data_IF_025263983998
#
_entry.id   IF_025263983998
#
_cell.length_a   1.000
_cell.length_b   1.000
_cell.length_c   1.000
_cell.angle_alpha   90.00
_cell.angle_beta   90.00
_cell.angle_gamma   90.00
#
_symmetry.space_group_name_H-M   'P 1'
#
loop_
_entity.id
_entity.type
_entity.pdbx_description
1 polymer ?
#
# COMPACT_ATOMS: atom_id res chain seq x y z
N UNK A 1 -14.48 22.43 9.48
CA UNK A 1 -15.11 21.09 9.56
C UNK A 1 -14.46 20.23 8.26
N UNK A 2 -14.19 18.92 9.22
CA UNK A 2 -13.14 17.63 8.55
C UNK A 2 -14.65 16.59 7.68
N UNK A 3 -13.88 16.22 6.65
CA UNK A 3 -14.45 14.85 6.04
C UNK A 3 -13.39 14.13 5.73
N UNK A 4 -13.74 12.53 5.50
CA UNK A 4 -12.72 11.73 5.38
C UNK A 4 -13.53 10.50 4.79
N UNK A 5 -13.30 9.78 3.90
CA UNK A 5 -13.93 8.44 3.54
C UNK A 5 -12.84 7.29 3.53
N UNK A 6 -12.94 6.17 4.40
CA UNK A 6 -12.86 5.55 4.45
C UNK A 6 -12.49 4.14 3.55
N UNK A 7 -11.61 3.60 2.65
CA UNK A 7 -11.42 2.79 1.79
C UNK A 7 -11.87 0.88 2.24
N UNK A 8 -11.53 0.46 1.62
CA UNK A 8 -12.53 -0.85 1.99
C UNK A 8 -10.98 -2.16 0.98
N UNK A 9 -10.91 -3.49 1.82
CA UNK A 9 -9.67 -4.41 0.84
C UNK A 9 -10.68 -4.89 0.39
N UNK A 10 -10.13 -5.95 -1.03
CA UNK A 10 -10.58 -7.26 -1.42
C UNK A 10 -9.84 -8.01 -0.83
N UNK A 11 -8.41 -8.01 -1.04
CA UNK A 11 -7.48 -9.07 -0.12
C UNK A 11 -7.33 -8.09 1.41
N UNK A 12 -7.42 -9.20 1.75
CA UNK A 12 -7.10 -8.62 3.67
C UNK A 12 -6.51 -9.90 4.27
N UNK A 13 -5.38 -9.26 5.11
CA UNK A 13 -4.73 -10.45 5.84
C UNK A 13 -5.54 -10.71 7.46
N UNK A 14 -5.45 -11.99 7.80
CA UNK A 14 -6.91 -12.75 9.00
C UNK A 14 -6.31 -11.87 10.10
N UNK A 15 -5.49 -10.81 10.29
CA UNK A 15 -5.04 -9.71 12.00
C UNK A 15 -5.69 -8.41 11.65
N UNK A 16 -6.23 -8.38 10.03
CA UNK A 16 -6.71 -6.66 10.19
C UNK A 16 -7.45 -6.07 11.24
N UNK A 17 -7.61 -5.32 12.00
CA UNK A 17 -8.94 -4.81 12.51
C UNK A 17 -10.27 -4.74 11.57
N UNK A 18 -11.19 -5.20 12.30
CA UNK A 18 -12.05 -5.73 11.85
C UNK A 18 -13.07 -4.39 10.68
N UNK A 19 -13.62 -4.42 9.92
CA UNK A 19 -14.56 -3.72 8.57
C UNK A 19 -15.88 -3.85 8.94
N UNK A 20 -16.53 -3.16 9.88
CA UNK A 20 -17.92 -3.54 10.14
C UNK A 20 -18.89 -3.23 9.29
N UNK A 21 -19.47 -4.35 8.46
CA UNK A 21 -20.43 -4.88 7.49
C UNK A 21 -21.36 -5.27 8.03
N UNK A 22 -22.94 -4.66 7.18
CA UNK A 22 -24.54 -4.54 7.59
C UNK A 22 -24.66 -6.54 7.77
N UNK A 23 -24.06 -7.24 7.04
CA UNK A 23 -24.40 -8.66 6.02
C UNK A 23 -25.71 -8.69 5.65
N UNK A 24 -26.56 -7.45 5.43
CA UNK A 24 -27.82 -7.93 4.90
C UNK A 24 -27.50 -8.11 2.91
N UNK A 25 -27.81 -9.44 2.65
CA UNK A 25 -27.52 -9.99 1.78
C UNK A 25 -28.81 -9.25 0.56
N UNK A 26 -29.83 -8.61 0.62
CA UNK A 26 -30.37 -8.15 0.14
C UNK A 26 -29.96 -6.26 -0.43
N UNK A 27 -29.11 -5.71 0.77
CA UNK A 27 -28.13 -4.84 0.42
C UNK A 27 -26.87 -4.70 0.03
N UNK A 28 -26.56 -3.69 -0.96
CA UNK A 28 -25.26 -4.02 -1.51
C UNK A 28 -24.97 -5.52 -1.27
N UNK A 29 -25.12 -6.51 -1.74
CA UNK A 29 -24.65 -7.90 -1.18
C UNK A 29 -24.30 -8.28 0.30
N UNK A 30 -24.81 -7.39 0.97
CA UNK A 30 -24.28 -7.89 2.42
C UNK A 30 -23.01 -6.65 2.81
N UNK A 31 -22.56 -6.07 1.88
CA UNK A 31 -21.42 -4.90 2.06
C UNK A 31 -21.97 -3.84 2.72
N UNK A 32 -23.00 -3.41 2.95
CA UNK A 32 -23.72 -2.37 3.48
C UNK A 32 -22.86 -1.84 4.91
N UNK A 33 -22.92 -0.41 5.04
CA UNK A 33 -22.07 0.16 6.62
C UNK A 33 -22.89 0.69 7.74
N UNK A 34 -24.45 0.43 7.67
CA UNK A 34 -25.46 1.37 8.16
C UNK A 34 -25.12 0.96 9.82
N UNK A 35 -24.57 0.09 10.18
CA UNK A 35 -24.29 -0.50 11.52
C UNK A 35 -23.11 0.14 12.16
N UNK A 36 -21.72 0.68 10.76
CA UNK A 36 -20.71 1.53 11.36
C UNK A 36 -21.40 3.10 11.35
N UNK A 37 -22.12 3.35 10.50
CA UNK A 37 -22.53 4.59 10.32
C UNK A 37 -23.42 4.88 11.70
N UNK A 38 -23.99 3.97 11.92
CA UNK A 38 -24.78 4.42 12.99
C UNK A 38 -23.47 4.48 14.64
N UNK A 39 -22.94 3.74 14.69
CA UNK A 39 -22.04 3.65 15.84
C UNK A 39 -21.35 5.13 15.42
N UNK A 40 -21.15 5.51 14.49
CA UNK A 40 -20.48 6.95 14.51
C UNK A 40 -21.39 8.01 15.16
N UNK A 41 -22.65 7.87 14.63
CA UNK A 41 -23.53 8.72 14.79
C UNK A 41 -24.16 8.79 16.59
N UNK A 42 -24.13 7.66 17.00
CA UNK A 42 -25.31 7.56 18.33
C UNK A 42 -24.02 7.14 19.66
N UNK A 43 -22.86 6.92 19.07
CA UNK A 43 -22.46 6.09 19.72
C UNK A 43 -21.01 6.56 20.20
N UNK A 44 -20.48 7.01 19.01
CA UNK A 44 -18.79 7.56 18.90
C UNK A 44 -19.05 9.23 18.97
N UNK A 45 -20.11 9.49 18.75
CA UNK A 45 -20.32 11.06 18.54
C UNK A 45 -20.76 11.89 19.68
N UNK A 46 -21.13 10.99 21.07
CA UNK A 46 -21.75 10.75 22.21
C UNK A 46 -20.26 11.13 22.81
N UNK A 47 -19.51 10.52 23.04
CA UNK A 47 -18.01 10.44 23.47
C UNK A 47 -17.27 11.09 23.35
N UNK A 48 -17.17 11.49 22.43
CA UNK A 48 -16.27 12.41 21.74
C UNK A 48 -16.68 14.17 21.78
N UNK A 49 -17.71 14.35 22.13
CA UNK A 49 -18.10 15.83 22.22
C UNK A 49 -17.71 16.44 23.10
N UNK A 50 -17.34 17.72 22.61
CA UNK A 50 -16.63 18.49 23.16
C UNK A 50 -14.96 18.46 23.24
N UNK A 51 -15.02 17.18 22.93
CA UNK A 51 -13.27 17.40 22.87
C UNK A 51 -12.44 18.18 22.08
N UNK A 52 -11.25 18.58 22.27
CA UNK A 52 -10.90 18.96 21.58
C UNK A 52 -9.87 18.28 20.35
N UNK A 53 -10.23 19.20 18.90
CA UNK A 53 -9.72 18.19 17.57
C UNK A 53 -8.35 18.48 17.53
N UNK A 54 -7.76 19.20 18.34
CA UNK A 54 -5.90 19.51 18.26
C UNK A 54 -5.53 18.20 18.66
N UNK A 55 -5.94 17.79 19.44
CA UNK A 55 -5.34 16.78 20.57
C UNK A 55 -6.08 15.23 19.86
N UNK A 56 -5.42 15.18 19.14
CA UNK A 56 -5.97 13.81 17.48
C UNK A 56 -5.26 12.33 18.60
N UNK A 57 -4.95 12.22 19.72
CA UNK A 57 -4.28 11.55 20.29
C UNK A 57 -5.47 11.09 21.59
N UNK A 58 -5.96 12.30 21.86
CA UNK A 58 -6.83 11.80 23.08
C UNK A 58 -8.44 11.67 22.17
N UNK A 59 -8.77 12.43 20.98
CA UNK A 59 -10.28 11.63 20.50
C UNK A 59 -9.61 10.16 20.05
N UNK A 60 -8.23 9.80 19.73
CA UNK A 60 -8.48 8.44 19.10
C UNK A 60 -8.62 7.29 20.22
N UNK A 61 -7.92 7.72 21.53
CA UNK A 61 -7.80 6.66 22.48
C UNK A 61 -9.20 6.90 23.29
N UNK A 62 -9.86 7.52 23.12
CA UNK A 62 -11.47 7.63 23.37
C UNK A 62 -12.30 6.59 23.26
N UNK A 63 -12.30 6.53 21.53
CA UNK A 63 -12.40 5.93 20.34
C UNK A 63 -12.18 4.14 21.02
N UNK A 64 -10.79 4.17 20.68
CA UNK A 64 -10.46 3.08 21.53
C UNK A 64 -11.01 1.85 22.75
N UNK A 65 -10.76 2.93 23.42
CA UNK A 65 -11.26 2.80 25.00
C UNK A 65 -13.09 2.21 24.64
N UNK A 66 -13.62 2.75 24.02
CA UNK A 66 -15.37 3.06 23.99
C UNK A 66 -15.10 1.73 23.40
N UNK A 67 -14.47 1.01 22.30
CA UNK A 67 -14.51 0.19 21.16
C UNK A 67 -14.22 -1.16 22.26
N UNK A 68 -12.99 -1.03 23.03
CA UNK A 68 -12.45 -2.14 24.24
C UNK A 68 -12.29 -3.38 23.99
N UNK A 69 -12.15 -3.70 22.25
CA UNK A 69 -11.83 -4.98 21.61
C UNK A 69 -10.34 -4.92 20.97
N UNK A 70 -9.80 -5.63 20.98
CA UNK A 70 -7.97 -5.70 20.42
C UNK A 70 -8.13 -5.61 19.01
N UNK A 71 -9.38 -5.91 17.86
CA UNK A 71 -9.48 -5.93 16.96
C UNK A 71 -10.56 -4.77 16.34
N UNK A 72 -11.08 -3.90 17.10
CA UNK A 72 -12.28 -3.28 16.83
C UNK A 72 -13.42 -3.38 16.61
N UNK A 73 -13.68 -5.03 16.93
CA UNK A 73 -15.28 -5.54 16.57
C UNK A 73 -16.28 -4.71 17.02
N UNK A 74 -16.16 -4.27 18.43
CA UNK A 74 -17.90 -3.60 18.73
C UNK A 74 -18.24 -2.41 17.77
N UNK A 75 -17.24 -1.67 17.40
CA UNK A 75 -17.73 -0.39 16.95
C UNK A 75 -17.50 -0.48 15.40
N UNK A 76 -15.99 -1.41 15.12
CA UNK A 76 -16.05 -1.21 13.82
C UNK A 76 -14.69 -0.61 13.24
N UNK A 77 -13.39 -0.85 12.84
CA UNK A 77 -12.60 -0.28 12.13
C UNK A 77 -12.88 1.01 11.07
N UNK A 78 -13.33 0.54 10.37
CA UNK A 78 -13.94 1.80 9.14
C UNK A 78 -14.86 2.81 9.94
N UNK A 79 -15.37 2.50 11.50
CA UNK A 79 -15.91 3.75 12.26
C UNK A 79 -14.89 4.52 12.64
N UNK A 80 -14.70 3.92 13.30
CA UNK A 80 -13.24 4.58 14.14
C UNK A 80 -12.61 5.50 13.33
N UNK A 81 -12.00 4.93 12.42
CA UNK A 81 -11.09 5.24 11.64
C UNK A 81 -11.69 6.80 10.47
N UNK A 82 -12.95 6.48 10.34
CA UNK A 82 -13.77 7.96 9.27
C UNK A 82 -13.40 8.92 10.58
N UNK A 83 -14.15 8.87 11.81
CA UNK A 83 -13.63 9.84 12.51
C UNK A 83 -12.25 10.43 12.83
N UNK A 84 -11.51 9.55 13.19
CA UNK A 84 -10.05 9.96 13.00
C UNK A 84 -9.24 10.81 11.74
N UNK A 85 -9.56 10.02 10.57
CA UNK A 85 -9.00 11.09 10.05
C UNK A 85 -10.11 12.24 9.74
N UNK A 86 -11.57 12.38 9.99
CA UNK A 86 -12.06 13.06 10.06
C UNK A 86 -11.66 14.55 11.17
N UNK A 87 -11.84 14.37 12.22
CA UNK A 87 -10.88 14.87 13.30
C UNK A 87 -9.46 15.58 12.74
N UNK A 88 -8.57 14.74 12.49
CA UNK A 88 -7.14 15.78 11.91
C UNK A 88 -7.44 16.65 10.74
N UNK A 89 -8.63 16.05 9.76
CA UNK A 89 -8.64 17.18 8.86
C UNK A 89 -9.36 18.32 9.42
N UNK A 90 -10.26 18.16 10.27
CA UNK A 90 -10.87 19.53 11.15
C UNK A 90 -10.43 20.40 11.97
N UNK A 91 -8.83 19.40 12.24
CA UNK A 91 -8.03 20.43 13.40
C UNK A 91 -7.08 21.15 12.34
N UNK A 92 -6.36 20.84 11.33
CA UNK A 92 -5.41 20.95 10.21
C UNK A 92 -6.68 22.72 9.42
N UNK A 93 -7.82 21.91 9.00
CA UNK A 93 -8.68 23.17 8.58
C UNK A 93 -8.74 24.59 9.98
N UNK A 94 -9.00 24.19 11.40
CA UNK A 94 -8.49 24.72 12.42
C UNK A 94 -7.52 26.11 12.52
N UNK A 95 -6.49 25.01 12.53
CA UNK A 95 -4.98 26.10 12.24
C UNK A 95 -4.51 26.21 11.30
N UNK A 96 -5.76 26.61 10.16
CA UNK A 96 -5.37 27.32 8.88
C UNK A 96 -3.88 26.52 7.75
N UNK A 97 -3.80 25.43 8.63
CA UNK A 97 -2.96 24.79 7.30
C UNK A 97 -3.21 23.65 6.58
N UNK A 98 -2.61 23.26 5.36
CA UNK A 98 -2.66 22.08 4.70
C UNK A 98 -2.77 20.66 5.36
N UNK A 99 -3.04 19.99 5.25
CA UNK A 99 -2.90 18.58 5.80
C UNK A 99 -1.94 17.48 6.17
N UNK A 100 -1.02 18.02 5.23
CA UNK A 100 0.30 17.61 5.20
C UNK A 100 1.25 18.22 6.35
N UNK A 101 1.42 19.59 6.40
CA UNK A 101 2.02 20.61 7.16
C UNK A 101 1.42 20.30 8.54
N UNK A 102 0.02 20.32 8.54
CA UNK A 102 -0.56 20.32 10.37
C UNK A 102 0.05 19.07 10.84
N UNK A 103 -0.06 17.54 9.68
CA UNK A 103 0.10 16.11 10.24
C UNK A 103 1.74 16.31 10.69
N UNK A 104 2.53 16.84 9.89
CA UNK A 104 3.98 16.34 9.61
C UNK A 104 5.31 18.02 9.73
N UNK A 105 4.33 19.08 10.21
CA UNK A 105 4.98 20.25 10.44
C UNK A 105 6.24 20.80 9.51
N UNK A 106 7.60 21.67 9.97
CA UNK A 106 8.35 22.12 8.54
C UNK A 106 8.84 21.12 8.29
N UNK A 107 9.01 20.35 8.57
CA UNK A 107 9.94 18.95 7.88
C UNK A 107 9.17 17.82 6.73
N UNK A 108 7.42 18.06 6.63
CA UNK A 108 6.90 17.46 5.33
C UNK A 108 7.37 18.29 3.96
N UNK A 109 8.35 17.66 3.30
CA UNK A 109 8.66 18.02 2.34
C UNK A 109 8.88 17.05 1.62
N UNK A 110 8.86 15.71 2.24
CA UNK A 110 9.54 14.64 0.83
C UNK A 110 8.67 14.34 0.24
N UNK A 111 8.59 14.27 -0.79
CA UNK A 111 7.55 13.71 -2.19
C UNK A 111 8.07 12.49 -1.92
N UNK A 112 7.19 11.39 -2.41
CA UNK A 112 7.13 10.22 -2.40
C UNK A 112 7.71 9.57 -3.94
N UNK A 113 8.42 8.47 -3.69
CA UNK A 113 8.35 7.32 -5.27
C UNK A 113 7.12 6.75 -5.36
N UNK A 114 6.53 7.04 -6.68
CA UNK A 114 5.14 6.39 -6.55
C UNK A 114 5.46 4.56 -6.79
N UNK A 115 5.03 4.05 -6.35
CA UNK A 115 4.75 2.72 -6.71
C UNK A 115 3.52 2.05 -7.61
N UNK A 116 3.85 2.30 -8.93
CA UNK A 116 3.00 2.34 -10.43
C UNK A 116 2.58 0.42 -10.35
N UNK A 117 1.49 -0.16 -9.35
CA UNK A 117 0.68 -1.08 -9.80
C UNK A 117 0.03 -1.41 -11.43
N UNK A 118 1.30 -1.51 -12.25
CA UNK A 118 0.55 -1.43 -14.40
C UNK A 118 0.25 -2.31 -14.60
N UNK A 119 0.69 -3.76 -13.84
CA UNK A 119 -0.01 -5.06 -14.31
C UNK A 119 -0.41 -6.05 -12.98
N UNK A 120 -1.75 -6.36 -13.06
CA UNK A 120 -2.14 -7.32 -12.40
C UNK A 120 -2.27 -8.60 -12.66
N UNK A 121 -2.30 -9.62 -11.37
CA UNK A 121 -2.34 -11.10 -11.41
C UNK A 121 -2.74 -11.53 -10.13
N UNK A 122 -3.26 -12.72 -9.96
CA UNK A 122 -3.68 -13.15 -8.31
C UNK A 122 -5.42 -12.90 -8.26
N UNK A 123 -5.81 -12.38 -7.33
CA UNK A 123 -6.97 -12.30 -7.54
C UNK A 123 -7.30 -10.83 -8.08
N UNK A 124 -6.51 -9.86 -8.21
CA UNK A 124 -7.25 -8.64 -8.78
C UNK A 124 -7.22 -8.83 -10.41
N UNK A 125 -7.11 -10.02 -10.88
CA UNK A 125 -7.28 -10.38 -12.58
C UNK A 125 -7.87 -11.61 -12.26
N UNK A 126 -8.82 -11.66 -11.55
CA UNK A 126 -9.67 -13.41 -11.07
C UNK A 126 -9.05 -14.41 -11.61
N UNK A 127 -7.37 -14.78 -10.89
CA UNK A 127 -7.09 -15.76 -11.25
C UNK A 127 -6.54 -16.03 -12.62
N UNK A 128 -7.07 -15.25 -13.85
CA UNK A 128 -6.50 -14.97 -14.98
C UNK A 128 -5.18 -14.25 -15.28
N UNK A 129 -4.00 -15.55 -15.61
CA UNK A 129 -3.03 -15.07 -15.47
C UNK A 129 -1.80 -15.04 -15.01
N UNK A 130 -1.14 -14.06 -14.36
CA UNK A 130 -0.21 -14.45 -13.30
C UNK A 130 -0.65 -15.01 -11.77
N UNK A 131 0.01 -15.63 -11.33
CA UNK A 131 -0.16 -15.89 -9.76
C UNK A 131 -0.48 -14.99 -8.76
N UNK A 132 0.98 -13.75 -8.97
CA UNK A 132 1.52 -13.02 -8.15
C UNK A 132 0.87 -11.46 -8.61
N UNK A 133 0.44 -11.13 -7.44
CA UNK A 133 -1.18 -10.29 -7.73
C UNK A 133 -0.43 -8.92 -8.54
N UNK A 134 0.71 -8.05 -8.29
CA UNK A 134 0.98 -6.86 -8.70
C UNK A 134 2.50 -7.08 -9.31
N UNK A 135 2.45 -6.29 -10.41
CA UNK A 135 3.81 -5.96 -10.71
C UNK A 135 4.22 -4.29 -11.08
N UNK A 136 4.73 -3.66 -10.07
CA UNK A 136 4.89 -2.20 -9.96
C UNK A 136 5.99 -1.57 -10.83
N UNK A 137 6.20 -0.41 -10.96
CA UNK A 137 7.41 0.24 -11.67
C UNK A 137 7.35 1.07 -10.46
N UNK A 138 8.78 1.66 -10.50
CA UNK A 138 9.28 2.79 -9.38
C UNK A 138 9.99 3.48 -10.27
N UNK A 139 9.66 5.25 -10.36
CA UNK A 139 10.40 6.03 -11.62
C UNK A 139 11.54 6.37 -10.13
N UNK A 140 12.49 5.73 -10.10
CA UNK A 140 13.89 6.45 -8.73
C UNK A 140 14.74 7.34 -9.49
N UNK A 141 14.89 7.39 -10.92
CA UNK A 141 15.76 8.15 -11.49
C UNK A 141 15.31 9.46 -12.03
N UNK A 142 13.74 10.22 -11.61
CA UNK A 142 13.40 11.04 -11.64
C UNK A 142 14.07 12.16 -10.88
N UNK A 143 14.08 13.65 -11.51
CA UNK A 143 14.43 14.41 -10.87
C UNK A 143 13.49 15.39 -9.42
N UNK A 144 12.33 15.03 -9.77
CA UNK A 144 11.14 15.72 -8.95
C UNK A 144 9.79 14.45 -9.10
N UNK A 145 8.88 15.06 -8.32
CA UNK A 145 7.66 14.04 -8.36
C UNK A 145 6.88 13.97 -10.03
N UNK A 146 7.08 15.42 -10.42
CA UNK A 146 5.67 15.26 -11.74
C UNK A 146 6.60 14.54 -12.66
N UNK A 147 8.02 15.06 -12.74
CA UNK A 147 8.47 13.94 -13.77
C UNK A 147 8.36 12.59 -13.32
N UNK A 148 8.39 12.11 -12.35
CA UNK A 148 8.22 10.67 -11.88
C UNK A 148 7.10 10.51 -12.33
N UNK A 149 6.10 11.38 -11.95
CA UNK A 149 4.61 10.46 -12.39
C UNK A 149 4.34 10.48 -14.50
N UNK A 150 5.27 11.39 -14.76
CA UNK A 150 4.95 12.00 -15.93
C UNK A 150 5.81 9.98 -16.59
N UNK A 151 6.78 9.82 -16.31
CA UNK A 151 8.04 8.80 -16.71
C UNK A 151 6.78 7.40 -16.13
N UNK A 152 6.11 7.35 -15.03
CA UNK A 152 5.07 6.10 -14.73
C UNK A 152 4.32 6.34 -16.01
N UNK A 153 3.27 7.23 -16.34
CA UNK A 153 2.15 7.25 -17.17
C UNK A 153 2.62 6.70 -18.36
N UNK A 154 3.95 7.32 -18.82
CA UNK A 154 4.57 6.89 -20.21
C UNK A 154 4.67 5.35 -20.37
N UNK A 155 5.03 4.92 -19.08
CA UNK A 155 5.76 3.45 -19.09
C UNK A 155 4.32 2.67 -19.18
N UNK A 156 2.97 3.45 -18.61
CA UNK A 156 2.01 2.34 -18.39
C UNK A 156 0.77 2.41 -20.39
N UNK A 157 1.58 3.67 -20.58
CA UNK A 157 0.91 3.94 -22.26
C UNK A 157 1.44 2.96 -23.07
N UNK A 158 3.00 2.50 -22.75
CA UNK A 158 3.93 1.87 -23.26
C UNK A 158 3.55 0.71 -23.44
N UNK A 159 2.79 -0.34 -22.12
CA UNK A 159 2.62 -1.60 -21.48
C UNK A 159 1.89 -1.85 -22.21
N UNK A 160 0.75 -0.63 -22.38
CA UNK A 160 -0.66 -1.13 -23.23
C UNK A 160 -0.43 -1.30 -24.74
N UNK A 161 0.18 -0.90 -25.25
CA UNK A 161 0.58 -1.17 -26.85
C UNK A 161 1.56 -1.97 -26.90
N UNK A 162 2.74 -2.26 -26.30
CA UNK A 162 3.03 -3.73 -25.92
C UNK A 162 2.23 -4.98 -26.10
N UNK A 163 0.98 -4.52 -24.98
CA UNK A 163 0.18 -6.12 -24.69
C UNK A 163 -0.76 -6.01 -26.15
N UNK A 164 -1.32 -5.09 -26.37
CA UNK A 164 -1.93 -5.11 -27.93
C UNK A 164 -1.11 -5.58 -29.11
N UNK A 165 0.12 -5.49 -28.88
CA UNK A 165 1.23 -6.09 -30.21
C UNK A 165 1.23 -7.27 -30.33
N UNK A 166 1.43 -7.62 -28.65
CA UNK A 166 1.78 -9.06 -28.31
C UNK A 166 0.10 -9.98 -28.68
N UNK A 167 -1.12 -9.49 -28.60
CA UNK A 167 -2.41 -10.38 -28.50
C UNK A 167 -2.79 -10.06 -27.76
N UNK A 168 -2.31 -9.41 -26.35
CA UNK A 168 -2.92 -9.55 -24.69
C UNK A 168 -4.12 -8.63 -24.84
N UNK A 169 -5.29 -8.76 -23.80
CA UNK A 169 -6.06 -7.54 -23.73
C UNK A 169 -5.32 -6.83 -22.75
N UNK A 170 -6.19 -5.65 -22.73
CA UNK A 170 -5.46 -4.54 -22.01
C UNK A 170 -6.88 -4.19 -21.15
N UNK A 171 -7.46 -4.84 -20.68
CA UNK A 171 -8.38 -4.78 -19.50
C UNK A 171 -7.79 -4.64 -18.64
N UNK A 172 -8.08 -4.01 -17.37
CA UNK A 172 -7.73 -3.65 -16.13
C UNK A 172 -8.31 -4.05 -14.87
N UNK A 173 -7.38 -4.76 -13.97
CA UNK A 173 -7.78 -4.92 -12.57
C UNK A 173 -7.91 -3.85 -11.84
N UNK A 174 -8.11 -4.44 -10.45
CA UNK A 174 -9.15 -3.53 -9.38
C UNK A 174 -8.35 -2.23 -9.27
N UNK A 175 -6.85 -2.27 -9.53
CA UNK A 175 -6.16 -1.21 -9.24
C UNK A 175 -5.46 -0.06 -10.41
N UNK A 176 -6.49 -0.62 -11.79
CA UNK A 176 -6.19 0.16 -12.60
C UNK A 176 -4.46 -0.58 -13.51
N UNK A 177 -4.18 -1.09 -13.19
CA UNK A 177 -3.14 -2.40 -14.08
C UNK A 177 -3.56 -3.06 -14.82
N UNK A 178 -3.21 -3.57 -16.08
CA UNK A 178 -3.54 -4.57 -17.11
C UNK A 178 -3.74 -5.74 -16.35
N UNK A 179 -4.47 -6.65 -16.79
CA UNK A 179 -5.33 -7.93 -16.36
C UNK A 179 -4.92 -8.53 -17.51
N UNK A 180 -3.72 -9.18 -18.33
CA UNK A 180 -3.56 -9.85 -19.70
C UNK A 180 -3.49 -11.31 -19.25
N UNK A 181 -3.89 -12.76 -19.98
CA UNK A 181 -3.35 -13.35 -19.42
C UNK A 181 -2.20 -14.28 -19.93
N UNK A 182 -0.79 -14.28 -19.56
CA UNK A 182 0.10 -14.44 -19.26
C UNK A 182 -0.03 -16.30 -19.07
N UNK A 183 1.37 -16.34 -19.47
CA UNK A 183 1.80 -18.16 -19.36
C UNK A 183 2.77 -18.31 -18.02
N UNK A 184 3.36 -17.41 -18.01
CA UNK A 184 4.49 -17.58 -16.87
C UNK A 184 4.51 -16.27 -16.09
N UNK A 185 4.95 -16.04 -14.85
CA UNK A 185 4.84 -15.46 -13.67
C UNK A 185 6.03 -14.21 -14.07
N UNK A 186 7.14 -14.65 -14.57
CA UNK A 186 8.45 -13.45 -15.28
C UNK A 186 8.07 -12.95 -16.01
N UNK A 187 7.14 -13.76 -17.09
CA UNK A 187 7.11 -12.87 -18.47
C UNK A 187 5.96 -11.66 -18.16
N UNK A 188 5.40 -11.05 -17.07
CA UNK A 188 5.20 -10.11 -16.73
C UNK A 188 6.12 -9.18 -16.80
N UNK A 189 7.25 -9.62 -15.56
CA UNK A 189 8.53 -8.87 -15.74
C UNK A 189 8.80 -8.18 -16.83
N UNK A 190 9.02 -9.31 -17.76
CA UNK A 190 9.50 -9.15 -19.26
C UNK A 190 8.83 -7.84 -20.56
N UNK A 191 7.49 -8.30 -20.08
CA UNK A 191 6.61 -7.39 -20.73
C UNK A 191 6.66 -5.82 -20.11
N UNK A 192 6.95 -5.77 -19.09
CA UNK A 192 7.20 -4.70 -18.04
C UNK A 192 8.92 -3.90 -18.46
N UNK A 193 9.61 -4.94 -18.76
CA UNK A 193 10.87 -4.00 -19.19
C UNK A 193 10.25 -3.73 -20.43
N UNK A 194 10.30 -4.46 -21.68
CA UNK A 194 10.04 -4.03 -22.81
C UNK A 194 9.31 -2.66 -23.03
N UNK A 195 8.58 -2.39 -22.17
CA UNK A 195 7.72 -1.16 -21.52
C UNK A 195 8.63 0.24 -21.18
N UNK A 196 9.53 0.27 -20.55
CA UNK A 196 10.17 0.76 -19.92
C UNK A 196 10.71 1.32 -21.06
N UNK A 197 11.47 0.04 -22.33
CA UNK A 197 12.89 0.68 -22.59
C UNK A 197 11.52 0.98 -24.03
N UNK A 198 10.49 0.68 -24.06
CA UNK A 198 9.78 1.47 -25.28
C UNK A 198 9.92 3.13 -25.18
N UNK A 199 9.23 3.22 -23.95
CA UNK A 199 9.02 4.43 -23.50
C UNK A 199 10.42 5.28 -22.95
N UNK A 200 11.74 4.88 -23.78
CA UNK A 200 12.39 5.41 -23.91
C UNK A 200 13.70 5.83 -22.28
N UNK A 201 13.19 4.94 -21.48
CA UNK A 201 13.70 4.88 -20.02
C UNK A 201 14.97 3.77 -20.18
N UNK A 202 15.59 4.09 -19.15
CA UNK A 202 16.74 2.47 -18.73
C UNK A 202 15.78 1.80 -17.58
N UNK A 203 15.91 0.29 -17.47
CA UNK A 203 15.85 -0.33 -16.50
C UNK A 203 16.47 -0.33 -15.42
N UNK A 204 16.02 -0.06 -14.11
CA UNK A 204 16.99 -0.12 -12.76
C UNK A 204 17.65 1.21 -12.99
N UNK A 205 18.03 1.41 -13.80
CA UNK A 205 18.65 3.11 -13.88
C UNK A 205 18.11 3.98 -13.30
N UNK A 206 16.96 4.16 -14.37
CA UNK A 206 15.58 5.25 -14.23
C UNK A 206 14.40 4.75 -13.28
N UNK A 207 14.15 3.80 -13.70
CA UNK A 207 12.82 2.72 -13.32
C UNK A 207 13.10 1.52 -12.98
N UNK A 208 13.43 1.18 -12.03
CA UNK A 208 12.68 -0.19 -11.61
C UNK A 208 11.68 -0.67 -11.06
N UNK A 209 11.40 -2.29 -11.09
CA UNK A 209 9.96 -2.81 -10.31
C UNK A 209 10.39 -3.40 -9.33
N UNK A 210 9.19 -3.31 -9.10
CA UNK A 210 8.63 -3.90 -7.92
C UNK A 210 7.71 -4.81 -7.59
N UNK A 211 7.32 -5.80 -7.04
CA UNK A 211 6.44 -6.78 -6.73
C UNK A 211 5.85 -6.93 -5.83
N UNK A 212 4.61 -7.67 -5.93
CA UNK A 212 3.68 -7.78 -4.71
C UNK A 212 3.11 -9.34 -5.35
N UNK A 213 3.79 -10.45 -4.73
CA UNK A 213 2.81 -11.56 -4.73
C UNK A 213 1.64 -12.25 -4.00
N UNK A 214 1.68 -11.32 -3.10
CA UNK A 214 0.14 -11.64 -2.07
C UNK A 214 0.50 -12.88 -1.37
N UNK A 215 1.14 -13.48 -0.97
CA UNK A 215 1.65 -14.82 -2.01
C UNK A 215 0.68 -15.79 -0.88
N UNK A 216 -0.03 -15.52 0.39
CA UNK A 216 -1.12 -15.94 1.29
C UNK A 216 -1.99 -16.22 0.61
N UNK A 217 -2.44 -16.01 -0.50
CA UNK A 217 -3.40 -16.25 -1.85
C UNK A 217 -2.60 -17.31 -2.24
N UNK A 218 -2.11 -17.89 -2.43
CA UNK A 218 -1.30 -19.32 -3.55
C UNK A 218 -1.06 -20.14 -2.07
N UNK A 219 -1.09 -20.16 -0.97
CA UNK A 219 -0.74 -21.03 -0.03
C UNK A 219 -1.43 -21.69 0.79
N UNK A 220 -1.34 -23.26 0.39
CA UNK A 220 -2.14 -24.35 0.85
C UNK A 220 -1.01 -25.44 1.39
N UNK A 221 -1.54 -25.83 2.71
CA UNK A 221 -0.84 -27.04 3.33
C UNK A 221 0.45 -26.98 3.38
N UNK A 222 1.21 -25.56 3.51
CA UNK A 222 2.79 -25.52 3.52
C UNK A 222 3.85 -25.16 2.53
N UNK A 223 2.80 -25.23 1.76
CA UNK A 223 3.38 -25.25 0.14
C UNK A 223 2.23 -23.93 -0.68
N UNK A 224 3.44 -23.22 -1.65
CA UNK A 224 2.82 -22.33 -2.76
C UNK A 224 2.48 -23.16 -3.78
N UNK A 225 1.13 -22.40 -4.51
CA UNK A 225 0.57 -22.99 -6.08
C UNK A 225 0.40 -22.41 -6.36
N UNK A 226 1.91 -22.26 -8.03
CA UNK A 226 2.07 -21.58 -8.70
C UNK A 226 1.02 -22.21 -10.25
N UNK A 227 -0.15 -22.10 -10.21
CA UNK A 227 -1.60 -22.27 -11.16
C UNK A 227 -0.95 -22.24 -12.44
N UNK A 228 -0.60 -21.24 -12.34
CA UNK A 228 -0.11 -20.48 -14.30
C UNK A 228 1.04 -21.71 -14.56
N UNK A 229 2.27 -21.67 -13.56
CA UNK A 229 2.78 -23.02 -13.82
C UNK A 229 3.07 -24.08 -13.58
N UNK A 230 1.71 -24.68 -13.27
CA UNK A 230 1.63 -26.04 -12.26
C UNK A 230 2.57 -26.67 -11.37
N UNK A 231 2.73 -25.76 -10.60
CA UNK A 231 4.16 -26.20 -10.08
C UNK A 231 3.22 -25.77 -8.15
N UNK A 232 3.49 -27.07 -7.50
CA UNK A 232 3.75 -26.58 -6.49
C UNK A 232 5.43 -26.50 -5.54
N UNK A 233 5.11 -25.60 -4.89
CA UNK A 233 6.83 -25.45 -4.02
C UNK A 233 6.54 -24.86 -2.95
N UNK A 234 7.69 -25.34 -1.67
CA UNK A 234 7.84 -24.69 -0.84
C UNK A 234 8.62 -23.59 -0.38
N UNK A 235 8.42 -22.85 0.76
CA UNK A 235 9.28 -21.86 0.84
C UNK A 235 10.65 -21.37 0.46
N UNK A 236 11.53 -22.41 0.72
CA UNK A 236 12.80 -22.45 0.11
C UNK A 236 13.07 -22.98 -1.04
N UNK A 237 12.30 -23.24 -2.16
CA UNK A 237 12.08 -22.59 -3.25
C UNK A 237 11.33 -21.85 -4.01
N UNK A 238 10.69 -21.03 -3.22
CA UNK A 238 9.88 -19.53 -3.47
C UNK A 238 11.22 -18.77 -3.30
N UNK A 239 11.68 -18.82 -2.03
CA UNK A 239 12.72 -17.65 -1.93
C UNK A 239 13.98 -17.90 -3.01
N UNK A 240 14.57 -19.32 -3.11
CA UNK A 240 15.41 -19.68 -4.47
C UNK A 240 15.32 -18.76 -5.80
N UNK A 241 13.51 -18.85 -6.16
CA UNK A 241 13.06 -18.30 -7.11
C UNK A 241 12.88 -17.06 -7.52
N UNK A 242 12.67 -16.06 -6.24
CA UNK A 242 12.92 -14.94 -6.13
C UNK A 242 14.37 -14.02 -6.14
N UNK A 243 15.29 -15.10 -5.53
CA UNK A 243 16.85 -14.64 -5.47
C UNK A 243 17.72 -14.82 -6.98
N UNK A 244 17.08 -15.87 -7.46
CA UNK A 244 17.14 -15.85 -9.04
C UNK A 244 16.42 -14.58 -9.60
N UNK A 245 14.97 -14.56 -9.23
CA UNK A 245 15.02 -13.20 -10.27
C UNK A 245 15.47 -12.28 -10.41
N UNK A 246 15.67 -11.45 -8.45
CA UNK A 246 16.71 -10.20 -8.54
C UNK A 246 18.07 -10.38 -8.95
N UNK A 247 18.27 -11.25 -9.08
CA UNK A 247 19.47 -11.49 -9.84
C UNK A 247 19.73 -11.04 -11.68
N UNK A 248 18.52 -11.37 -11.84
CA UNK A 248 18.01 -11.92 -13.53
C UNK A 248 17.28 -10.16 -13.87
N UNK A 249 16.90 -9.75 -13.43
CA UNK A 249 16.14 -8.51 -12.94
C UNK A 249 15.81 -6.92 -12.17
N UNK A 250 15.94 -5.86 -12.65
CA UNK A 250 16.39 -4.44 -12.15
C UNK A 250 14.99 -4.32 -10.64
N UNK A 251 14.43 -5.66 -10.19
CA UNK A 251 13.84 -5.73 -8.69
C UNK A 251 14.43 -4.85 -7.65
N UNK A 252 13.50 -3.70 -6.94
CA UNK A 252 13.90 -2.97 -5.93
C UNK A 252 13.37 -3.14 -4.97
N UNK A 253 12.00 -3.93 -4.49
CA UNK A 253 11.40 -4.05 -3.47
C UNK A 253 10.71 -5.84 -3.70
N UNK A 254 10.04 -6.55 -2.79
CA UNK A 254 9.14 -7.29 -3.01
C UNK A 254 8.49 -7.46 -1.77
N UNK A 255 7.26 -7.53 -2.08
CA UNK A 255 6.08 -6.98 -1.17
C UNK A 255 5.55 -8.20 -1.00
N UNK A 256 5.18 -9.21 0.36
CA UNK A 256 4.08 -10.37 1.02
C UNK A 256 4.69 -11.31 0.03
N UNK A 257 6.22 -11.82 0.05
CA UNK A 257 6.68 -12.73 -0.90
C UNK A 257 6.15 -14.06 -0.50
N UNK A 258 5.89 -14.35 0.92
CA UNK A 258 5.43 -15.39 1.55
C UNK A 258 4.71 -15.25 2.65
N UNK A 259 4.01 -16.63 2.75
CA UNK A 259 2.90 -16.40 3.31
C UNK A 259 2.72 -15.73 4.98
N UNK A 260 1.54 -14.65 5.31
CA UNK A 260 1.01 -14.24 6.43
C UNK A 260 1.88 -15.04 7.67
N UNK A 261 1.86 -15.70 8.10
CA UNK A 261 2.29 -17.01 9.07
C UNK A 261 3.47 -17.65 9.06
N UNK A 262 4.40 -17.60 7.59
CA UNK A 262 5.26 -18.12 6.98
C UNK A 262 6.61 -17.67 7.95
N UNK A 263 6.63 -17.68 8.97
CA UNK A 263 7.89 -16.94 9.68
C UNK A 263 9.07 -17.56 9.56
N UNK A 264 9.28 -18.67 9.13
CA UNK A 264 10.36 -19.10 9.21
C UNK A 264 10.81 -18.87 7.21
N UNK A 265 10.24 -19.04 6.75
CA UNK A 265 10.13 -18.75 5.24
C UNK A 265 11.02 -17.18 5.72
N UNK A 266 10.03 -15.99 6.16
CA UNK A 266 10.46 -14.58 5.98
C UNK A 266 11.88 -14.28 6.29
N UNK A 267 12.06 -15.29 7.61
CA UNK A 267 13.28 -15.25 7.78
C UNK A 267 14.91 -15.43 6.72
N UNK A 268 14.48 -16.82 6.38
CA UNK A 268 15.20 -17.17 5.52
C UNK A 268 15.59 -16.31 3.64
N UNK A 269 14.17 -15.27 3.65
CA UNK A 269 14.24 -14.51 3.02
C UNK A 269 14.81 -13.34 2.97
N UNK A 270 14.71 -13.03 4.52
CA UNK A 270 15.57 -11.53 4.85
C UNK A 270 16.81 -11.83 4.76
N UNK A 271 17.45 -12.92 5.42
CA UNK A 271 18.88 -13.47 5.17
C UNK A 271 19.46 -13.78 4.01
N UNK A 272 18.63 -14.02 2.88
CA UNK A 272 18.99 -14.43 1.75
C UNK A 272 18.79 -13.07 0.45
N UNK A 273 17.92 -11.76 0.82
CA UNK A 273 17.49 -11.33 0.05
C UNK A 273 17.63 -9.75 0.87
N UNK A 274 17.58 -9.39 2.21
CA UNK A 274 17.29 -8.37 2.65
C UNK A 274 18.48 -7.23 3.08
N UNK A 275 19.70 -7.40 2.27
CA UNK A 275 20.86 -6.70 2.06
C UNK A 275 20.71 -6.57 0.44
N UNK A 276 19.86 -6.91 -0.18
CA UNK A 276 19.89 -6.53 -1.49
C UNK A 276 18.82 -5.88 -2.07
N UNK A 277 17.58 -5.97 -1.73
CA UNK A 277 16.52 -4.93 -2.12
C UNK A 277 15.14 -5.34 -0.67
N UNK A 278 14.25 -4.07 -1.00
CA UNK A 278 13.14 -3.95 0.40
C UNK A 278 12.56 -5.11 0.54
N UNK A 279 12.26 -5.69 1.62
CA UNK A 279 11.17 -6.93 2.06
C UNK A 279 10.03 -6.70 2.46
N UNK A 280 9.39 -5.65 2.21
CA UNK A 280 7.85 -5.53 2.52
C UNK A 280 6.99 -6.33 3.44
N UNK A 281 6.50 -6.52 4.33
CA UNK A 281 5.36 -6.82 5.11
C UNK A 281 4.25 -6.10 5.05
N UNK A 282 3.28 -6.59 4.46
CA UNK A 282 1.68 -6.09 4.51
C UNK A 282 0.97 -7.44 5.44
N UNK A 283 0.42 -8.19 4.75
CA UNK A 283 -0.68 -9.28 5.85
C UNK A 283 0.27 -9.71 6.93
N UNK A 284 1.70 -10.11 7.02
CA UNK A 284 2.34 -10.35 7.86
C UNK A 284 2.54 -9.38 8.93
N UNK A 285 2.05 -8.08 9.09
CA UNK A 285 2.47 -7.06 9.91
C UNK A 285 1.14 -6.30 9.86
N UNK A 286 0.16 -5.95 8.96
CA UNK A 286 -0.99 -5.45 9.13
C UNK A 286 -1.29 -4.53 9.62
N UNK A 287 -0.09 -3.17 9.74
CA UNK A 287 0.05 -2.27 10.43
C UNK A 287 -0.14 -1.95 11.66
N UNK A 288 0.39 -3.22 12.45
CA UNK A 288 0.10 -3.56 13.99
C UNK A 288 1.34 -4.04 14.27
N UNK A 289 1.62 -2.79 15.72
CA UNK A 289 2.70 -2.45 16.09
C UNK A 289 3.63 -3.81 16.94
N UNK A 290 2.57 -5.14 17.60
CA UNK A 290 2.93 -6.02 18.13
C UNK A 290 3.28 -6.93 17.07
N UNK A 291 3.26 -7.28 16.15
CA UNK A 291 3.36 -7.70 14.71
C UNK A 291 4.70 -7.13 14.50
N UNK A 292 4.74 -6.37 13.78
CA UNK A 292 5.89 -5.15 13.21
C UNK A 292 7.13 -5.79 14.82
N UNK A 293 6.87 -5.66 16.05
CA UNK A 293 7.62 -5.63 16.68
C UNK A 293 8.05 -6.88 16.65
N UNK A 294 7.48 -8.13 16.56
CA UNK A 294 7.64 -9.52 16.26
C UNK A 294 8.30 -9.73 15.16
N UNK A 295 8.07 -8.79 14.30
CA UNK A 295 8.94 -8.70 12.81
C UNK A 295 10.73 -8.66 12.85
N UNK A 296 10.81 -7.17 14.08
CA UNK A 296 11.77 -6.89 13.96
C UNK A 296 12.57 -8.15 14.92
N UNK A 297 12.23 -8.55 16.09
CA UNK A 297 13.03 -9.21 16.76
C UNK A 297 13.27 -10.36 16.25
N UNK A 298 12.75 -11.17 15.18
CA UNK A 298 12.39 -12.02 14.32
C UNK A 298 13.57 -11.99 13.02
N UNK A 299 13.81 -10.87 13.00
CA UNK A 299 14.39 -10.07 11.54
C UNK A 299 13.91 -10.77 10.08
N UNK A 300 12.41 -10.53 10.16
CA UNK A 300 11.77 -11.57 9.23
C UNK A 300 11.40 -10.44 7.82
N UNK A 301 11.97 -9.13 7.73
CA UNK A 301 11.21 -7.84 7.33
C UNK A 301 12.22 -7.16 7.52
N UNK A 302 12.45 -6.05 6.37
CA UNK A 302 13.01 -5.00 6.23
C UNK A 302 12.20 -3.27 5.72
N UNK A 303 11.24 -3.47 6.09
CA UNK A 303 10.01 -2.77 5.43
C UNK A 303 8.57 -3.19 6.23
N UNK A 304 8.04 -2.28 6.36
CA UNK A 304 6.47 -2.58 6.10
C UNK A 304 5.35 -1.70 5.56
N UNK A 305 4.49 -2.13 5.07
CA UNK A 305 3.01 -1.89 4.36
C UNK A 305 2.28 -0.82 5.07
N UNK A 306 1.64 0.03 5.49
CA UNK A 306 1.35 1.21 5.91
C UNK A 306 -0.40 1.44 5.21
N UNK A 307 -1.43 0.25 5.68
CA UNK A 307 -2.59 0.89 5.63
C UNK A 307 -3.23 1.31 6.68
N UNK A 308 -4.20 2.30 7.04
CA UNK A 308 -4.38 2.76 8.04
C UNK A 308 -6.03 2.14 8.88
N UNK A 309 -6.74 1.65 7.55
CA UNK A 309 -7.92 0.80 7.84
C UNK A 309 -7.46 -0.65 8.20
N UNK A 310 -6.12 -1.05 8.17
CA UNK A 310 -5.85 -2.28 8.66
C UNK A 310 -5.84 -1.97 10.18
N UNK A 311 -5.68 -1.07 10.83
CA UNK A 311 -5.40 -1.16 12.23
C UNK A 311 -6.31 -0.03 12.86
N UNK A 312 -7.03 1.33 12.31
CA UNK A 312 -8.24 1.44 12.36
C UNK A 312 -7.86 2.93 13.41
N UNK A 313 -6.71 4.09 13.44
CA UNK A 313 -6.71 5.28 13.89
C UNK A 313 -5.44 5.71 13.26
N UNK A 314 -5.43 7.27 13.42
CA UNK A 314 -4.15 7.95 12.90
C UNK A 314 -3.27 7.97 13.78
N UNK A 315 -3.53 7.97 15.09
CA UNK A 315 -2.51 7.80 16.21
C UNK A 315 -1.82 6.05 16.57
N UNK A 316 -2.17 5.03 16.39
CA UNK A 316 -1.70 3.65 15.67
C UNK A 316 -1.32 3.72 14.98
N UNK A 317 -1.31 4.29 13.44
CA UNK A 317 -0.54 4.17 12.39
C UNK A 317 0.85 4.73 12.69
N UNK A 318 0.80 6.04 13.32
CA UNK A 318 1.68 6.95 13.21
C UNK A 318 2.73 6.04 14.12
N UNK A 319 2.36 5.05 15.17
CA UNK A 319 3.07 4.56 16.53
C UNK A 319 3.26 3.50 15.35
N UNK A 320 3.05 2.72 14.79
CA UNK A 320 3.67 1.67 13.75
C UNK A 320 5.00 2.37 12.47
N UNK A 321 4.60 3.42 12.21
CA UNK A 321 5.75 4.24 11.26
C UNK A 321 7.25 4.02 11.92
N UNK A 322 6.97 4.78 13.23
CA UNK A 322 7.98 5.86 14.11
C UNK A 322 8.51 4.42 14.68
N UNK A 323 8.18 2.87 14.96
CA UNK A 323 8.52 1.78 15.19
C UNK A 323 9.42 0.95 14.24
N UNK A 324 8.84 0.91 12.98
CA UNK A 324 9.58 0.70 11.94
C UNK A 324 11.01 1.75 11.96
N UNK A 325 10.79 2.86 11.65
CA UNK A 325 11.65 4.01 11.65
C UNK A 325 12.44 3.89 12.60
N UNK A 326 12.13 3.30 14.03
CA UNK A 326 13.41 3.37 15.12
C UNK A 326 14.43 1.84 14.80
N UNK A 327 13.46 1.39 14.06
CA UNK A 327 14.03 -0.09 13.88
C UNK A 327 15.75 -0.26 12.65
N UNK A 328 15.31 0.75 11.68
CA UNK A 328 15.78 1.02 10.60
C UNK A 328 15.36 0.50 9.57
N UNK A 329 13.79 0.86 9.83
CA UNK A 329 12.96 0.06 8.35
C UNK A 329 12.35 0.84 7.87
N UNK A 330 12.24 0.45 6.34
CA UNK A 330 11.51 1.53 5.56
C UNK A 330 9.79 1.46 6.05
N UNK A 331 8.91 2.42 5.52
CA UNK A 331 7.63 2.38 6.03
C UNK A 331 6.98 3.35 4.18
N UNK A 332 6.37 2.03 3.78
CA UNK A 332 5.44 2.15 2.78
C UNK A 332 4.22 2.24 2.97
N UNK A 333 3.63 3.76 2.72
CA UNK A 333 2.13 4.07 2.88
C UNK A 333 1.55 3.79 1.58
N UNK A 334 0.38 3.27 1.52
CA UNK A 334 -0.63 1.93 0.67
C UNK A 334 -1.88 2.57 0.47
N UNK A 335 -2.79 2.33 -0.38
CA UNK A 335 -3.73 2.27 -1.02
C UNK A 335 -4.49 1.35 -0.39
N UNK A 336 -5.92 0.69 -0.65
CA UNK A 336 -6.64 -0.49 -0.57
C UNK A 336 -7.14 -0.70 -2.05
N UNK A 337 -7.44 -1.88 -2.39
CA UNK A 337 -7.68 -2.78 -3.58
C UNK A 337 -9.37 -1.80 -4.10
N UNK A 338 -10.40 -1.64 -2.22
CA UNK A 338 -11.86 -1.04 -2.63
C UNK A 338 -11.41 0.65 -2.49
N UNK A 339 -11.00 1.62 -2.87
CA UNK A 339 -10.54 2.68 -2.73
C UNK A 339 -11.11 3.84 -3.17
N UNK A 340 -11.61 4.40 -2.65
CA UNK A 340 -12.63 6.01 -2.81
C UNK A 340 -11.48 6.81 -3.35
N UNK A 341 -12.12 8.36 -3.60
CA UNK A 341 -11.59 9.46 -4.20
C UNK A 341 -10.74 9.95 -2.94
N UNK A 342 -10.80 10.00 -1.62
CA UNK A 342 -10.33 10.64 -0.73
C UNK A 342 -8.74 10.69 -0.89
N UNK A 343 -8.05 11.40 -0.88
CA UNK A 343 -6.40 11.81 -0.96
C UNK A 343 -6.01 11.59 -0.20
N UNK A 344 -6.67 11.59 1.55
CA UNK A 344 -5.69 11.33 3.01
C UNK A 344 -4.39 11.22 2.50
N UNK A 345 -4.09 10.00 2.30
CA UNK A 345 -2.71 9.05 2.15
C UNK A 345 -1.72 9.63 1.67
N UNK A 346 -2.24 10.70 0.56
CA UNK A 346 -1.00 11.51 -0.22
C UNK A 346 -0.98 12.25 0.66
N UNK A 347 -1.25 13.33 1.34
CA UNK A 347 -1.09 14.01 2.39
C UNK A 347 -0.10 13.59 3.83
N UNK A 348 -0.43 12.48 4.08
CA UNK A 348 -0.25 11.82 5.37
C UNK A 348 1.41 11.08 4.60
N UNK A 349 1.35 10.47 3.97
CA UNK A 349 3.03 9.74 3.18
C UNK A 349 3.92 11.19 2.91
N UNK A 350 3.64 12.54 2.46
CA UNK A 350 4.59 13.72 2.68
C UNK A 350 4.80 13.96 4.24
N UNK A 351 3.56 14.24 5.01
CA UNK A 351 4.08 14.33 6.20
C UNK A 351 4.52 13.37 6.84
N UNK A 352 4.76 12.21 7.12
CA UNK A 352 5.17 11.15 7.56
C UNK A 352 6.96 11.40 6.83
N UNK A 353 7.12 11.81 5.98
CA UNK A 353 8.35 11.51 5.16
C UNK A 353 8.86 10.15 4.93
N UNK A 354 7.65 9.47 4.74
CA UNK A 354 8.05 7.77 4.23
C UNK A 354 8.76 7.75 2.72
N UNK A 355 8.60 8.71 1.98
CA UNK A 355 9.43 8.35 0.56
C UNK A 355 9.39 7.25 -0.41
N UNK A 356 7.75 6.61 0.09
CA UNK A 356 7.43 5.63 -0.95
C UNK A 356 5.66 6.21 -0.52
N UNK A 357 5.19 5.66 -1.61
CA UNK A 357 3.71 5.50 -1.44
C UNK A 357 3.28 4.58 -2.91
N UNK A 358 2.72 3.16 -2.19
CA UNK A 358 1.91 2.56 -3.46
C UNK A 358 0.24 2.77 -3.49
N UNK A 359 -0.14 3.03 -4.44
CA UNK A 359 -1.55 3.96 -5.28
C UNK A 359 -2.04 3.39 -5.90
N UNK A 360 -2.01 2.29 -6.71
CA UNK A 360 -1.95 1.55 -8.14
C UNK A 360 -1.61 2.29 -9.05
N UNK A 361 -2.38 2.05 -10.50
CA UNK A 361 -1.98 2.63 -12.02
C UNK A 361 -2.58 4.21 -11.93
N UNK A 362 -1.85 4.86 -12.88
CA UNK A 362 -1.96 6.21 -13.55
C UNK A 362 -3.21 5.82 -14.46
N UNK A 363 -4.37 5.30 -14.11
CA UNK A 363 -6.05 5.06 -14.19
C UNK A 363 -6.83 4.53 -12.95
N UNK A 364 -7.71 4.85 -12.94
CA UNK A 364 -8.88 5.11 -12.13
C UNK A 364 -9.24 6.20 -11.37
N UNK A 365 -10.15 6.89 -11.31
CA UNK A 365 -10.11 8.37 -10.62
C UNK A 365 -9.90 8.05 -9.41
N UNK A 366 -10.60 7.05 -8.66
CA UNK A 366 -9.57 7.11 -6.71
C UNK A 366 -8.24 6.78 -6.82
N UNK A 367 -7.42 6.25 -7.73
CA UNK A 367 -6.02 6.28 -7.66
C UNK A 367 -5.42 7.76 -8.45
N UNK A 368 -6.12 7.83 -9.45
CA UNK A 368 -5.17 9.36 -9.96
C UNK A 368 -5.66 10.91 -9.20
N UNK A 369 -6.15 10.81 -8.45
CA UNK A 369 -6.76 11.77 -7.37
C UNK A 369 -5.26 11.42 -6.25
N UNK A 370 -4.96 10.44 -5.81
CA UNK A 370 -4.00 10.86 -4.99
C UNK A 370 -2.47 11.02 -5.62
N UNK A 371 -2.44 10.96 -6.40
CA UNK A 371 -0.91 11.61 -7.80
C UNK A 371 -1.21 13.03 -8.01
N UNK A 372 -2.58 13.73 -8.11
CA UNK A 372 -2.81 14.84 -8.02
C UNK A 372 -2.91 15.83 -7.46
N UNK A 373 -3.02 15.11 -5.66
CA UNK A 373 -2.89 15.81 -4.57
C UNK A 373 -1.81 15.83 -4.65
N UNK A 374 -0.47 14.76 -4.52
CA UNK A 374 1.07 15.17 -4.70
C UNK A 374 1.65 16.11 -5.81
N UNK A 375 1.29 16.24 -6.73
CA UNK A 375 1.43 17.35 -7.77
C UNK A 375 1.00 18.53 -6.98
N UNK A 376 0.03 18.55 -6.49
CA UNK A 376 -0.40 20.42 -5.44
C UNK A 376 0.29 20.14 -4.62
N UNK A 377 0.76 19.74 -3.71
CA UNK A 377 1.54 19.66 -2.17
C UNK A 377 3.38 19.90 -3.09
N UNK A 378 3.84 19.15 -4.30
CA UNK A 378 5.16 20.00 -4.76
C UNK A 378 5.33 21.17 -5.34
N UNK A 379 3.99 21.27 -5.58
CA UNK A 379 3.32 22.82 -6.08
C UNK A 379 3.64 24.05 -5.26
N UNK A 380 3.02 23.15 -3.75
CA UNK A 380 2.90 24.37 -2.77
C UNK A 380 4.57 24.09 -2.03
N UNK A 381 5.09 23.76 -2.09
CA UNK A 381 6.47 23.33 -1.54
C UNK A 381 7.42 23.77 -2.46
N UNK A 382 6.89 24.26 -3.53
CA UNK A 382 8.05 24.82 -4.80
C UNK A 382 9.65 24.51 -4.52
N UNK A 383 10.08 25.16 -4.50
CA UNK A 383 12.43 25.03 -4.05
C UNK A 383 12.02 24.13 -3.13
N UNK A 384 11.14 24.13 -2.02
CA UNK A 384 11.47 22.99 -0.77
C UNK A 384 11.26 21.99 -0.98
N UNK A 385 10.44 21.17 -2.31
CA UNK A 385 10.11 20.01 -2.54
C UNK A 385 11.31 19.35 -2.38
N UNK A 386 11.27 17.96 -2.42
CA UNK A 386 12.55 16.74 -2.30
C UNK A 386 11.86 16.19 -2.40
N UNK A 387 12.23 15.28 -3.85
CA UNK A 387 11.68 13.85 -4.18
C UNK A 387 12.55 12.74 -3.90
N UNK A 388 12.09 12.12 -2.96
CA UNK A 388 13.14 10.72 -2.27
C UNK A 388 13.99 10.07 -3.17
N UNK A 389 13.29 9.74 -4.51
CA UNK A 389 14.40 9.17 -5.61
C UNK A 389 14.62 7.81 -5.10
N UNK A 390 15.50 7.34 -5.20
CA UNK A 390 16.42 6.16 -4.90
C UNK A 390 16.84 5.65 -3.26
N UNK A 391 16.82 7.16 -2.78
CA UNK A 391 17.33 7.05 -1.56
C UNK A 391 16.17 6.44 -0.64
N UNK A 392 15.09 7.14 -1.51
CA UNK A 392 13.93 5.62 -0.83
C UNK A 392 13.69 4.08 -0.51
N UNK A 393 14.57 3.73 -1.05
CA UNK A 393 15.35 2.60 -0.61
C UNK A 393 16.70 2.08 -0.57
N UNK A 394 17.37 3.30 -0.33
CA UNK A 394 18.34 3.01 0.12
C UNK A 394 18.90 2.16 1.53
N UNK A 395 19.80 1.21 2.03
CA UNK A 395 20.74 0.80 3.19
C UNK A 395 21.58 1.42 2.99
#
# INVERSE_FOLDING_TARGET
MGRAAVPSGASTGIHEALELRDEDKNRYSGKGVLKAVKNVNEIIAQSILGMDALDQSAVDQAMLKLDGTANKSKLGANAILGVSLAAARAAAAAAGQPLFRYLGGSSAKVLPVPMFNILNGGIHANWQGTDLQEFMIAPLGAPNFREALRWGTETYHALKSVLKSDGYSTGVGDEGGFAPALKTNAEAIELILKAIEKAGYKPGEQIAVALDPAASGIYEDGTYLLRTEKKKINSEQMVKMYADWVTKYPIISLEDALAEDDWKGWKLLNRTLGNKIELVGDDIFVTNVERISRGIKEKAANAVLIKLNQIGTLTETKAAIEMARQAGWKAMISHRSGETVDNFIADFTVAMGTGQLKTGATCRGERVEKYNQLLRIEEELGAEAVYAGRKAFSR
#
